data_IF_033703233362
#
_entry.id   IF_033703233362
#
_cell.length_a   1.000
_cell.length_b   1.000
_cell.length_c   1.000
_cell.angle_alpha   90.00
_cell.angle_beta   90.00
_cell.angle_gamma   90.00
#
_symmetry.space_group_name_H-M   'P 1'
#
loop_
_entity.id
_entity.type
_entity.pdbx_description
1 polymer ?
#
# COMPACT_ATOMS: atom_id res chain seq x y z
N UNK A 1 19.46 28.04 8.99
CA UNK A 1 18.47 27.16 9.01
C UNK A 1 18.16 26.54 7.53
N UNK A 2 17.77 25.14 7.54
CA UNK A 2 17.67 24.60 5.98
C UNK A 2 16.41 24.48 5.85
N UNK A 3 16.02 25.00 5.11
CA UNK A 3 14.29 25.63 3.95
C UNK A 3 14.07 24.11 3.78
N UNK A 4 13.65 22.70 4.34
CA UNK A 4 13.29 21.44 3.86
C UNK A 4 11.75 21.81 3.41
N UNK A 5 11.79 21.72 1.99
CA UNK A 5 10.21 21.61 1.61
C UNK A 5 9.42 20.59 2.61
N UNK A 6 8.21 21.39 3.54
CA UNK A 6 7.91 20.96 4.61
C UNK A 6 6.60 20.20 3.48
N UNK A 7 6.52 20.38 2.70
CA UNK A 7 5.04 19.72 1.27
C UNK A 7 5.75 18.06 0.62
N UNK A 8 7.02 18.26 0.35
CA UNK A 8 7.69 16.52 0.36
C UNK A 8 7.35 15.86 1.40
N UNK A 9 8.07 16.27 2.51
CA UNK A 9 7.99 15.40 3.58
C UNK A 9 6.60 15.11 3.83
N UNK A 10 6.17 16.18 3.75
CA UNK A 10 4.10 15.95 4.07
C UNK A 10 3.75 14.70 3.71
N UNK A 11 4.02 14.35 2.32
CA UNK A 11 3.93 13.41 0.90
C UNK A 11 4.26 12.34 1.46
N UNK A 12 5.60 12.06 1.78
CA UNK A 12 6.10 10.95 2.11
C UNK A 12 5.75 9.91 3.55
N UNK A 13 5.58 11.18 4.27
CA UNK A 13 4.82 10.32 5.78
C UNK A 13 3.31 9.89 5.15
N UNK A 14 2.28 10.71 4.59
CA UNK A 14 1.23 10.23 4.31
C UNK A 14 1.26 8.99 3.27
N UNK A 15 2.58 8.54 2.36
CA UNK A 15 2.47 7.35 1.70
C UNK A 15 2.94 6.38 2.48
N UNK A 16 4.06 6.31 3.90
CA UNK A 16 4.36 5.39 4.53
C UNK A 16 2.89 5.25 5.32
N UNK A 17 2.48 5.99 5.80
CA UNK A 17 0.82 5.13 6.45
C UNK A 17 0.28 4.54 5.64
N UNK A 18 0.09 5.02 4.14
CA UNK A 18 -0.80 4.49 3.20
C UNK A 18 -0.13 3.10 2.77
N UNK A 19 1.23 3.25 2.38
CA UNK A 19 1.71 1.81 2.67
C UNK A 19 1.74 0.93 4.27
N UNK A 20 2.03 0.85 4.90
CA UNK A 20 1.21 0.32 6.65
C UNK A 20 -0.15 0.24 6.22
N UNK A 21 -1.03 0.86 6.32
CA UNK A 21 -2.81 0.73 6.64
C UNK A 21 -3.09 -0.83 5.63
N UNK A 22 -2.03 -0.71 4.10
CA UNK A 22 -2.08 -1.52 2.87
C UNK A 22 -1.99 -2.98 3.33
N UNK A 23 -0.76 -2.72 3.88
CA UNK A 23 0.14 -3.82 4.69
C UNK A 23 -0.70 -4.74 5.64
N UNK A 24 -1.12 -3.43 6.50
CA UNK A 24 -1.93 -4.84 7.21
C UNK A 24 -3.41 -5.28 7.05
N UNK A 25 -4.03 -4.85 6.16
CA UNK A 25 -5.36 -5.25 5.56
C UNK A 25 -5.11 -6.71 4.46
N UNK A 26 -3.81 -6.53 3.82
CA UNK A 26 -3.98 -7.45 2.72
C UNK A 26 -2.90 -7.76 3.01
N UNK A 27 -1.72 -7.89 3.26
CA UNK A 27 -0.56 -8.89 3.54
C UNK A 27 0.42 -8.70 2.14
N UNK A 28 0.04 -7.94 1.39
CA UNK A 28 0.27 -7.88 -0.14
C UNK A 28 2.01 -7.59 0.22
N UNK A 29 2.98 -8.43 -0.98
CA UNK A 29 4.05 -8.54 -0.78
C UNK A 29 4.82 -7.08 -1.54
N UNK A 30 5.91 -6.17 -0.66
CA UNK A 30 6.08 -4.90 -1.43
C UNK A 30 6.65 -5.00 -2.57
N UNK A 31 7.59 -6.53 -3.08
CA UNK A 31 7.65 -6.36 -4.67
C UNK A 31 6.43 -6.92 -5.23
N UNK A 32 4.92 -6.67 -5.13
CA UNK A 32 3.80 -6.47 -5.86
C UNK A 32 3.46 -5.64 -5.51
N UNK A 33 3.92 -4.53 -4.58
CA UNK A 33 3.41 -3.01 -4.34
C UNK A 33 4.15 -2.16 -5.43
N UNK A 34 5.32 -2.61 -5.97
CA UNK A 34 6.39 -1.54 -6.69
C UNK A 34 6.58 -3.00 -7.90
N UNK A 35 8.15 -3.39 -7.75
CA UNK A 35 8.60 -4.73 -8.68
C UNK A 35 9.10 -5.24 -7.90
N UNK A 36 9.36 -6.80 -8.76
CA UNK A 36 10.55 -7.30 -7.71
C UNK A 36 11.84 -7.60 -8.82
N UNK A 37 11.73 -7.29 -9.90
CA UNK A 37 12.82 -7.23 -10.74
C UNK A 37 13.31 -6.03 -11.48
N UNK A 38 14.32 -5.63 -11.65
CA UNK A 38 14.80 -4.63 -12.72
C UNK A 38 14.27 -4.31 -13.96
N UNK A 39 13.98 -5.83 -14.55
CA UNK A 39 13.86 -6.13 -15.86
C UNK A 39 11.76 -5.58 -15.68
N UNK A 40 11.56 -6.12 -14.71
CA UNK A 40 10.04 -5.51 -14.55
C UNK A 40 9.76 -4.43 -14.56
N UNK A 41 10.52 -4.08 -13.66
CA UNK A 41 10.32 -1.98 -14.04
C UNK A 41 10.45 -1.60 -15.48
N UNK A 42 11.54 -2.13 -16.23
CA UNK A 42 11.42 -1.46 -17.74
C UNK A 42 10.58 -2.09 -18.18
N UNK A 43 9.81 -3.35 -18.10
CA UNK A 43 8.64 -3.57 -18.58
C UNK A 43 7.18 -3.02 -18.05
N UNK A 44 7.31 -2.09 -17.33
CA UNK A 44 6.04 -1.30 -16.63
C UNK A 44 5.24 -2.32 -15.75
N UNK A 45 5.88 -3.00 -15.15
CA UNK A 45 5.28 -4.47 -14.49
C UNK A 45 4.79 -3.92 -12.79
N UNK A 46 5.26 -2.63 -12.99
CA UNK A 46 4.88 -1.96 -11.38
C UNK A 46 3.66 -2.06 -10.98
N UNK A 47 3.13 -1.90 -9.72
CA UNK A 47 1.86 -1.33 -9.17
C UNK A 47 1.88 0.51 -10.21
N UNK A 48 0.89 0.70 -10.44
CA UNK A 48 0.39 2.43 -10.95
C UNK A 48 -0.93 2.70 -10.08
N UNK A 49 -1.38 3.46 -10.54
CA UNK A 49 -2.14 4.65 -9.76
C UNK A 49 -3.34 4.18 -10.97
N UNK A 50 -3.33 3.73 -11.70
CA UNK A 50 -4.26 3.22 -12.29
C UNK A 50 -5.28 1.48 -12.24
N UNK A 51 -4.23 1.38 -10.99
CA UNK A 51 -4.33 -0.19 -10.05
C UNK A 51 -5.95 0.05 -8.94
N UNK A 52 -5.72 1.55 -9.15
CA UNK A 52 -6.85 1.46 -7.77
C UNK A 52 -8.04 2.17 -8.45
N UNK A 53 -9.39 2.10 -7.68
CA UNK A 53 -10.52 2.75 -8.00
C UNK A 53 -11.51 3.39 -6.81
N UNK A 54 -11.57 4.52 -6.59
CA UNK A 54 -12.33 4.92 -5.56
C UNK A 54 -13.98 5.33 -5.99
N UNK A 55 -13.98 4.23 -5.28
CA UNK A 55 -16.34 3.99 -4.78
C UNK A 55 -16.57 5.09 -4.06
N UNK A 56 -17.80 6.34 -4.49
CA UNK A 56 -18.04 6.98 -3.20
C UNK A 56 -19.35 5.92 -2.57
N UNK A 57 -19.75 6.00 -1.48
CA UNK A 57 -20.49 4.91 -0.31
C UNK A 57 -21.74 6.10 0.09
N UNK A 58 -21.44 7.38 0.09
CA UNK A 58 -21.97 8.62 1.03
C UNK A 58 -21.08 8.53 2.21
N UNK A 59 -21.90 9.44 2.46
CA UNK A 59 -21.45 9.83 4.27
C UNK A 59 -20.13 10.03 4.31
N UNK A 60 -19.36 10.51 3.11
CA UNK A 60 -17.86 10.46 3.34
C UNK A 60 -17.34 9.46 3.47
N UNK A 61 -17.93 8.37 2.96
CA UNK A 61 -17.21 6.56 3.04
C UNK A 61 -16.48 6.80 1.41
N UNK A 62 -15.78 5.61 1.14
CA UNK A 62 -15.11 5.19 -0.02
C UNK A 62 -14.65 3.82 0.02
N UNK A 63 -15.35 3.07 -0.83
CA UNK A 63 -14.97 2.08 -1.15
C UNK A 63 -14.03 1.96 -1.69
N UNK A 64 -12.72 1.24 -1.94
CA UNK A 64 -11.20 0.98 -2.45
C UNK A 64 -11.53 -0.23 -3.45
N UNK A 65 -10.97 -0.60 -4.78
CA UNK A 65 -10.49 -1.41 -5.35
C UNK A 65 -9.58 -1.35 -5.87
N UNK A 66 -8.25 -2.24 -5.17
CA UNK A 66 -7.08 -2.48 -5.39
C UNK A 66 -6.53 -3.10 -6.61
N UNK A 67 -6.34 -3.80 -7.85
CA UNK A 67 -5.96 -4.27 -8.73
C UNK A 67 -4.48 -4.86 -8.69
N UNK A 68 -4.00 -5.82 -8.62
CA UNK A 68 -2.49 -6.34 -8.75
C UNK A 68 -2.23 -7.82 -9.54
N UNK A 69 -1.07 -7.72 -9.89
CA UNK A 69 -0.91 -9.12 -10.65
C UNK A 69 0.56 -9.30 -9.53
N UNK A 70 0.27 -10.56 -8.87
CA UNK A 70 1.37 -10.96 -8.09
C UNK A 70 2.77 -11.55 -9.11
N UNK A 71 3.81 -11.20 -9.15
CA UNK A 71 4.79 -12.11 -10.06
C UNK A 71 5.62 -12.45 -9.27
N UNK A 72 6.53 -13.44 -9.80
CA UNK A 72 7.06 -14.22 -8.97
C UNK A 72 8.35 -14.87 -9.85
N UNK A 73 9.88 -14.67 -9.19
CA UNK A 73 10.69 -15.24 -10.22
C UNK A 73 11.17 -14.02 -11.52
N UNK A 74 11.81 -13.99 -12.08
CA UNK A 74 12.21 -13.55 -13.41
C UNK A 74 11.38 -13.91 -14.52
N UNK A 75 10.68 -15.26 -14.67
CA UNK A 75 10.43 -15.72 -15.86
C UNK A 75 9.25 -15.04 -16.49
N UNK A 76 8.63 -14.19 -16.42
CA UNK A 76 7.51 -13.47 -16.81
C UNK A 76 6.05 -13.68 -16.79
N UNK A 77 6.28 -14.97 -15.70
CA UNK A 77 4.77 -15.34 -15.09
C UNK A 77 4.32 -14.84 -14.18
N UNK A 78 3.05 -14.01 -14.89
CA UNK A 78 2.29 -13.30 -13.82
C UNK A 78 1.80 -15.02 -12.85
N UNK A 79 1.92 -14.96 -11.32
CA UNK A 79 1.54 -16.30 -10.54
C UNK A 79 0.00 -15.96 -10.62
N UNK A 80 -0.48 -15.20 -10.05
CA UNK A 80 -1.71 -14.68 -9.38
C UNK A 80 -2.22 -13.56 -10.10
N UNK A 81 -3.58 -13.23 -10.26
CA UNK A 81 -4.25 -11.32 -10.36
C UNK A 81 -4.91 -11.36 -8.88
N UNK A 82 -5.18 -10.81 -7.98
CA UNK A 82 -5.62 -10.08 -7.02
C UNK A 82 -6.60 -9.15 -6.99
N UNK A 83 -7.52 -9.17 -6.47
CA UNK A 83 -8.56 -7.86 -6.53
C UNK A 83 -8.62 -7.61 -5.14
N UNK A 84 -8.60 -6.92 -4.31
CA UNK A 84 -8.77 -6.92 -2.86
C UNK A 84 -9.96 -5.71 -3.13
N UNK A 85 -10.91 -5.69 -2.44
CA UNK A 85 -12.01 -4.28 -2.08
C UNK A 85 -11.85 -4.02 -0.67
N UNK A 86 -11.43 -2.37 -0.35
CA UNK A 86 -11.32 -2.27 1.05
C UNK A 86 -12.73 -2.07 1.79
N UNK A 87 -13.57 -2.23 2.17
CA UNK A 87 -14.78 -1.85 2.33
C UNK A 87 -14.67 -1.03 3.69
N UNK A 88 -14.69 0.36 3.88
CA UNK A 88 -14.43 1.26 5.23
C UNK A 88 -16.04 0.17 6.17
N UNK A 89 -15.23 0.14 7.62
CA UNK A 89 -15.93 -0.21 8.84
C UNK A 89 -16.10 1.36 9.13
N UNK A 90 -17.37 1.31 9.29
CA UNK A 90 -18.28 2.24 10.11
C UNK A 90 -17.75 2.78 11.50
N UNK A 91 -16.97 2.72 11.73
CA UNK A 91 -16.31 3.09 13.34
C UNK A 91 -15.43 3.69 13.77
N UNK A 92 -15.39 5.16 13.87
CA UNK A 92 -14.89 6.12 14.66
C UNK A 92 -13.53 5.76 14.64
N UNK A 93 -13.29 4.60 16.09
CA UNK A 93 -12.15 4.34 16.52
C UNK A 93 -10.78 3.99 15.57
N UNK A 94 -11.35 3.32 14.05
CA UNK A 94 -10.88 2.78 13.29
C UNK A 94 -9.94 3.67 12.38
N UNK A 95 -9.90 5.17 12.21
CA UNK A 95 -10.49 6.20 11.39
C UNK A 95 -8.53 5.83 11.06
N UNK A 96 -7.74 5.55 12.31
CA UNK A 96 -5.70 5.72 11.36
C UNK A 96 -5.78 4.61 11.04
N UNK A 97 -6.90 3.58 10.99
CA UNK A 97 -6.21 2.30 10.27
C UNK A 97 -7.10 2.08 9.18
N UNK A 98 -7.98 2.60 8.85
CA UNK A 98 -8.99 3.10 7.85
C UNK A 98 -8.26 3.07 6.48
N UNK A 99 -7.80 1.53 5.13
CA UNK A 99 -7.52 2.19 3.76
C UNK A 99 -8.26 3.16 3.38
N UNK A 100 -9.43 3.64 3.81
CA UNK A 100 -10.44 4.64 3.24
C UNK A 100 -10.59 5.83 3.34
N UNK A 101 -9.42 6.01 4.51
CA UNK A 101 -8.74 7.46 4.91
C UNK A 101 -7.54 7.69 4.10
N UNK A 102 -6.96 6.60 4.02
CA UNK A 102 -4.92 7.13 3.72
C UNK A 102 -4.89 6.98 2.43
N UNK A 103 -5.45 6.33 1.67
CA UNK A 103 -5.55 6.68 -0.02
C UNK A 103 -5.85 7.72 -0.27
N UNK A 104 -7.53 8.14 -0.23
CA UNK A 104 -8.22 9.84 -0.90
C UNK A 104 -6.86 10.18 -0.30
N UNK A 105 -6.38 10.42 1.11
CA UNK A 105 -5.57 11.80 1.32
C UNK A 105 -4.41 11.67 0.51
N UNK A 106 -3.76 10.18 0.26
CA UNK A 106 -2.50 10.23 -0.43
C UNK A 106 -2.78 11.03 -2.00
N UNK A 107 -3.97 10.59 -2.73
CA UNK A 107 -4.35 10.63 -3.78
C UNK A 107 -4.15 12.20 -3.76
N UNK A 108 -5.21 12.99 -2.82
CA UNK A 108 -5.14 14.32 -2.89
C UNK A 108 -3.61 14.64 -3.08
N UNK A 109 -3.08 14.63 -2.15
CA UNK A 109 -2.09 15.52 -1.53
C UNK A 109 -1.20 15.63 -2.58
N UNK A 110 -1.09 14.49 -3.63
CA UNK A 110 -0.40 14.20 -4.43
C UNK A 110 -0.91 14.79 -5.77
N UNK A 111 -2.07 15.53 -5.52
CA UNK A 111 -2.64 15.88 -7.33
C UNK A 111 -3.25 15.03 -7.79
N UNK A 112 -3.59 13.88 -7.60
CA UNK A 112 -4.00 13.01 -8.42
C UNK A 112 -5.13 12.78 -8.59
N UNK A 113 -6.73 13.71 -7.81
CA UNK A 113 -7.84 13.89 -7.72
C UNK A 113 -7.86 15.73 -8.28
N UNK A 114 -9.15 15.60 -9.00
CA UNK A 114 -9.45 16.88 -9.11
C UNK A 114 -9.69 17.98 -8.42
N UNK A 115 -9.84 17.17 -6.99
CA UNK A 115 -9.92 18.30 -5.84
C UNK A 115 -9.31 18.85 -5.08
N UNK A 116 -9.14 20.06 -4.31
CA UNK A 116 -7.96 20.80 -3.89
C UNK A 116 -8.26 20.30 -2.57
N UNK A 117 -9.09 19.97 -1.55
CA UNK A 117 -9.16 20.31 -0.39
C UNK A 117 -10.29 18.24 0.03
N UNK A 118 -9.79 18.12 1.32
CA UNK A 118 -10.41 16.73 1.88
C UNK A 118 -11.55 16.91 2.45
N UNK A 119 -12.48 18.28 2.15
CA UNK A 119 -14.02 18.35 2.53
C UNK A 119 -14.73 18.20 1.20
N UNK A 120 -13.72 18.89 -0.05
CA UNK A 120 -14.51 18.77 -1.12
C UNK A 120 -14.27 17.08 -1.95
N UNK A 121 -13.50 16.78 -1.57
CA UNK A 121 -13.54 15.08 -1.55
C UNK A 121 -14.12 14.35 -0.90
N UNK A 122 -14.54 14.41 0.09
CA UNK A 122 -15.14 13.46 1.08
C UNK A 122 -16.91 13.99 0.67
N UNK A 123 -16.82 15.30 0.89
CA UNK A 123 -18.42 16.29 0.55
C UNK A 123 -19.26 15.57 -0.82
N UNK A 124 -18.35 15.37 -2.00
CA UNK A 124 -18.68 15.28 -3.32
C UNK A 124 -19.91 13.73 -3.19
N UNK A 125 -20.80 13.79 -4.19
CA UNK A 125 -22.03 13.45 -4.07
C UNK A 125 -21.23 12.65 -5.49
N UNK A 126 -20.40 12.76 -6.26
CA UNK A 126 -20.05 12.08 -7.18
C UNK A 126 -19.58 10.05 -7.21
N UNK A 127 -19.98 9.56 -7.90
CA UNK A 127 -19.73 7.57 -7.63
C UNK A 127 -18.74 7.56 -7.44
N UNK A 128 -18.07 7.64 -8.87
CA UNK A 128 -16.33 7.41 -8.72
C UNK A 128 -15.84 8.37 -9.33
N UNK A 129 -14.70 8.85 -7.67
CA UNK A 129 -13.17 9.18 -8.25
C UNK A 129 -12.47 9.01 -9.09
N UNK A 130 -12.77 9.85 -10.50
CA UNK A 130 -11.61 9.52 -10.95
C UNK A 130 -10.06 10.12 -10.61
N UNK A 131 -9.27 8.89 -10.62
CA UNK A 131 -7.56 9.87 -10.49
C UNK A 131 -7.08 9.96 -12.21
N UNK A 132 -6.31 11.48 -12.47
CA UNK A 132 -6.09 12.25 -13.07
C UNK A 132 -5.05 11.42 -14.04
N UNK A 133 -4.09 11.14 -13.36
CA UNK A 133 -3.14 10.21 -14.01
C UNK A 133 -2.93 8.62 -13.82
N UNK A 134 -3.03 7.53 -14.26
CA UNK A 134 -3.44 6.47 -14.01
C UNK A 134 -1.86 5.68 -14.57
N UNK A 135 -0.82 6.01 -14.82
CA UNK A 135 0.08 5.47 -15.66
C UNK A 135 1.65 6.03 -14.60
N UNK A 136 1.34 6.91 -13.45
CA UNK A 136 2.29 7.22 -12.41
C UNK A 136 2.08 5.38 -11.44
N UNK A 137 3.94 5.32 -11.22
CA UNK A 137 4.17 4.70 -10.22
C UNK A 137 3.15 4.53 -9.04
N UNK A 138 2.52 3.53 -7.99
CA UNK A 138 1.76 3.67 -7.09
C UNK A 138 2.43 4.21 -6.03
N UNK A 139 3.69 3.76 -5.77
CA UNK A 139 4.45 4.20 -4.70
C UNK A 139 5.68 5.01 -5.16
N UNK A 140 5.87 5.91 -5.09
CA UNK A 140 7.40 6.65 -5.41
C UNK A 140 8.76 6.71 -4.45
N UNK A 141 9.90 6.74 -4.98
CA UNK A 141 10.90 7.05 -3.94
C UNK A 141 11.30 8.06 -3.66
N UNK A 142 11.59 8.18 -2.53
CA UNK A 142 12.63 9.28 -2.14
C UNK A 142 13.66 9.47 -2.59
N UNK A 143 13.43 11.20 -2.51
CA UNK A 143 14.86 11.83 -2.84
C UNK A 143 15.81 11.72 -1.80
N UNK A 144 17.15 11.63 -2.65
CA UNK A 144 18.13 11.49 -1.26
C UNK A 144 18.16 12.77 -0.15
N UNK A 145 18.98 12.83 1.12
CA UNK A 145 18.55 13.18 1.87
C UNK A 145 17.73 13.48 2.67
N UNK A 146 16.37 12.85 2.04
CA UNK A 146 14.93 12.60 3.09
C UNK A 146 14.20 14.29 2.52
N UNK A 147 14.60 14.50 1.22
CA UNK A 147 14.00 15.85 0.60
C UNK A 147 12.54 15.62 0.24
N UNK A 148 12.07 14.94 0.54
CA UNK A 148 10.15 14.30 -0.31
C UNK A 148 10.14 13.38 -1.19
N UNK A 149 9.71 13.03 -2.41
CA UNK A 149 9.28 12.27 -3.00
C UNK A 149 9.92 11.97 -4.64
N UNK A 150 9.99 11.71 -5.33
CA UNK A 150 10.53 12.03 -6.47
C UNK A 150 9.75 11.27 -7.86
N UNK A 151 9.27 11.42 -8.65
CA UNK A 151 8.43 10.65 -9.90
C UNK A 151 8.87 9.06 -10.00
N UNK A 152 9.89 8.67 -9.69
CA UNK A 152 10.40 7.11 -9.59
C UNK A 152 9.71 6.29 -8.71
N UNK A 153 9.45 5.05 -9.28
CA UNK A 153 9.03 3.89 -8.51
C UNK A 153 9.44 3.62 -7.21
N UNK A 154 9.17 3.47 -6.22
CA UNK A 154 9.73 3.30 -4.94
C UNK A 154 10.18 1.65 -4.67
N UNK A 155 11.92 1.43 -4.96
CA UNK A 155 12.27 -0.38 -4.51
C UNK A 155 11.50 -1.09 -3.47
N UNK A 156 11.22 -2.07 -3.42
CA UNK A 156 10.70 -2.74 -2.38
C UNK A 156 11.49 -2.59 -0.78
N UNK A 157 12.67 -2.69 -1.05
CA UNK A 157 13.78 -2.08 -0.07
C UNK A 157 13.41 -0.66 0.68
N UNK A 158 13.16 0.24 -0.68
CA UNK A 158 12.75 1.92 0.26
C UNK A 158 11.72 1.85 0.52
N UNK A 159 10.71 0.77 0.55
CA UNK A 159 9.20 0.40 1.15
C UNK A 159 9.85 0.07 2.50
N UNK A 160 10.53 -0.52 2.54
CA UNK A 160 10.37 -1.36 3.90
C UNK A 160 11.57 -0.81 4.98
N UNK A 161 12.07 -0.07 4.42
CA UNK A 161 13.26 0.97 5.12
C UNK A 161 12.27 1.98 5.77
N UNK A 162 11.18 2.37 5.31
CA UNK A 162 10.30 3.76 5.84
C UNK A 162 9.40 2.78 6.46
N UNK A 163 8.86 1.59 7.01
CA UNK A 163 8.58 1.27 7.56
C UNK A 163 9.29 0.83 8.87
N UNK A 164 10.24 0.54 8.88
CA UNK A 164 11.95 0.50 9.58
C UNK A 164 11.80 1.57 10.08
N UNK A 165 11.93 2.72 9.84
CA UNK A 165 12.36 3.82 10.02
C UNK A 165 10.73 4.21 11.07
N UNK A 166 9.83 4.11 10.29
CA UNK A 166 8.52 4.62 11.63
C UNK A 166 8.86 3.69 13.05
N UNK A 167 8.70 2.58 12.75
CA UNK A 167 9.25 1.72 13.70
C UNK A 167 9.59 2.03 14.84
N UNK A 168 11.07 2.90 14.39
CA UNK A 168 11.88 3.18 14.87
C UNK A 168 11.59 4.25 15.68
N UNK A 169 11.57 5.38 14.83
CA UNK A 169 10.59 7.08 15.73
C UNK A 169 9.80 6.66 16.72
N UNK A 170 8.94 5.60 16.36
CA UNK A 170 7.61 5.16 17.51
C UNK A 170 8.49 3.84 18.55
N UNK A 171 9.80 3.88 19.09
CA UNK A 171 10.31 3.13 19.85
C UNK A 171 9.73 1.72 19.80
N UNK A 172 9.35 0.90 18.24
CA UNK A 172 8.51 0.11 17.97
C UNK A 172 9.97 -1.28 17.81
N UNK A 173 9.71 -2.53 18.40
CA UNK A 173 10.82 -3.56 17.07
C UNK A 173 10.95 -2.95 16.07
N UNK A 174 11.94 -2.97 15.30
CA UNK A 174 12.18 -2.92 14.42
C UNK A 174 11.77 -4.06 13.14
N UNK A 175 10.67 -3.58 12.83
CA UNK A 175 10.20 -5.00 11.77
C UNK A 175 9.90 -4.13 10.60
N UNK A 176 10.04 -5.06 9.22
CA UNK A 176 10.05 -4.72 8.07
C UNK A 176 8.79 -5.28 7.41
N UNK A 177 8.62 -4.89 6.41
CA UNK A 177 7.29 -4.97 5.48
C UNK A 177 7.41 -6.75 5.38
N UNK A 178 8.03 -7.64 5.49
CA UNK A 178 7.78 -8.95 5.37
C UNK A 178 7.44 -9.49 6.65
N UNK A 179 8.05 -8.86 7.92
CA UNK A 179 7.33 -9.06 9.35
C UNK A 179 5.75 -8.99 9.38
N UNK A 180 5.55 -7.90 8.92
CA UNK A 180 3.74 -7.18 9.28
C UNK A 180 3.15 -8.21 7.84
N UNK A 181 3.66 -8.71 6.73
CA UNK A 181 2.99 -9.12 6.36
C UNK A 181 3.02 -11.02 6.76
N UNK A 182 3.94 -11.03 7.25
CA UNK A 182 4.02 -12.54 7.61
C UNK A 182 2.85 -12.71 8.68
N UNK A 183 2.91 -11.54 10.00
CA UNK A 183 1.83 -11.50 11.28
C UNK A 183 0.73 -11.21 10.99
N UNK A 184 0.30 -10.60 9.65
CA UNK A 184 -1.43 -10.49 9.23
C UNK A 184 -1.48 -11.87 8.70
N UNK A 185 -1.12 -12.49 7.68
CA UNK A 185 -1.26 -13.89 7.36
C UNK A 185 -1.36 -14.65 8.30
N UNK A 186 -0.37 -15.19 9.46
CA UNK A 186 -0.64 -15.89 10.27
C UNK A 186 -1.84 -15.47 11.05
N UNK A 187 -2.09 -14.08 11.48
CA UNK A 187 -3.70 -13.71 12.31
C UNK A 187 -4.46 -13.93 11.33
N UNK A 188 -4.21 -14.04 10.17
CA UNK A 188 -5.53 -15.06 8.87
C UNK A 188 -5.30 -16.18 8.67
N UNK A 189 -4.50 -16.80 8.77
CA UNK A 189 -4.57 -18.34 8.94
C UNK A 189 -5.06 -18.90 10.12
N UNK A 190 -5.17 -18.05 11.07
CA UNK A 190 -5.84 -18.42 12.45
C UNK A 190 -7.56 -18.17 12.34
N UNK A 191 -7.55 -16.99 11.94
CA UNK A 191 -8.90 -16.56 11.94
C UNK A 191 -9.82 -17.21 10.81
N UNK A 192 -9.51 -17.14 9.97
CA UNK A 192 -9.87 -17.39 8.10
C UNK A 192 -9.64 -18.66 7.46
N UNK A 193 -8.49 -19.46 8.26
CA UNK A 193 -7.88 -21.08 7.59
C UNK A 193 -6.43 -20.47 6.64
N UNK A 194 -5.94 -21.73 6.65
CA UNK A 194 -4.63 -21.29 5.96
C UNK A 194 -4.52 -21.45 5.17
N UNK A 195 -5.68 -21.75 3.83
CA UNK A 195 -5.94 -21.55 2.57
C UNK A 195 -5.99 -20.07 1.88
N UNK A 196 -6.71 -19.25 2.56
CA UNK A 196 -6.85 -18.06 2.25
C UNK A 196 -5.55 -16.88 3.11
N UNK A 197 -4.92 -17.46 3.75
CA UNK A 197 -3.36 -16.90 4.35
C UNK A 197 -2.25 -17.21 3.05
N UNK A 198 -2.67 -18.49 2.55
CA UNK A 198 -1.30 -18.50 1.22
C UNK A 198 -2.19 -18.22 0.50
N UNK A 199 -2.97 -17.90 0.17
CA UNK A 199 -3.56 -16.76 -0.95
C UNK A 199 -3.28 -15.47 -0.95
N UNK A 200 -3.24 -14.84 0.03
CA UNK A 200 -2.97 -13.37 0.53
C UNK A 200 -1.36 -13.38 0.44
N UNK A 201 -0.61 -14.63 0.88
CA UNK A 201 0.96 -14.45 0.40
C UNK A 201 1.46 -14.55 -0.88
N UNK A 202 0.40 -15.09 -2.07
CA UNK A 202 0.46 -15.37 -3.54
C UNK A 202 1.36 -16.48 -3.14
N UNK A 203 1.08 -17.64 -2.39
CA UNK A 203 1.85 -18.80 -2.63
C UNK A 203 0.80 -20.06 -3.16
N UNK A 204 1.54 -21.38 -4.22
CA UNK A 204 0.82 -21.68 -5.09
C UNK A 204 0.45 -23.24 -4.18
N UNK A 205 1.23 -23.47 -3.49
CA UNK A 205 0.89 -24.28 -1.97
C UNK A 205 0.41 -24.16 -0.84
N UNK A 206 0.07 -24.93 0.02
CA UNK A 206 -0.29 -25.12 1.32
C UNK A 206 1.04 -24.74 2.52
N UNK A 207 2.15 -23.51 1.84
CA UNK A 207 3.30 -23.76 2.72
C UNK A 207 3.40 -23.47 4.12
N UNK A 208 4.09 -23.78 4.98
CA UNK A 208 4.03 -23.60 6.05
C UNK A 208 3.59 -22.60 6.67
N UNK A 209 2.67 -21.80 6.89
CA UNK A 209 2.46 -20.52 7.35
C UNK A 209 2.07 -20.41 9.11
N UNK A 210 1.79 -21.59 9.54
CA UNK A 210 1.85 -21.71 11.04
C UNK A 210 3.54 -22.18 11.69
N UNK A 211 4.02 -22.33 11.24
CA UNK A 211 5.62 -23.04 11.13
C UNK A 211 6.41 -22.33 12.21
N UNK A 212 6.34 -22.66 13.52
CA UNK A 212 6.98 -22.13 14.73
C UNK A 212 8.27 -22.14 14.33
N UNK A 213 9.10 -22.15 13.36
CA UNK A 213 10.38 -22.40 13.11
C UNK A 213 11.05 -20.75 12.85
N UNK A 214 10.11 -20.00 12.02
CA UNK A 214 10.51 -18.73 12.17
C UNK A 214 9.98 -17.54 13.04
N UNK A 215 9.35 -18.08 14.04
CA UNK A 215 9.02 -17.12 15.33
C UNK A 215 10.45 -17.71 16.27
N UNK A 216 11.58 -16.68 15.73
CA UNK A 216 12.76 -16.55 16.73
C UNK A 216 13.12 -14.89 15.96
#
# INVERSE_FOLDING_TARGET
>A
MSTKSLVGEHLACIQTCTILVMLLHTAVRPSTLSFSHPEFLEQGMNAHTGNLRFHNLGDGETRIEFWVSVQKNHNGLVAFEHLYICEPVKLSQNITTKPSTWWPQFFLEWGLFKYKTTEEYFGSSVAKHEVIDKTQPLFLSGHSGGKGLSQKPASPAAISNSIQNLAKEAKLPIAGTSAICRGVADQCAVILGRQLATFMLGHHQEVMLLDTHYAR
#
